data_IF_984171180565
#
_entry.id   IF_984171180565
#
_cell.length_a   1.000
_cell.length_b   1.000
_cell.length_c   1.000
_cell.angle_alpha   90.00
_cell.angle_beta   90.00
_cell.angle_gamma   90.00
#
_symmetry.space_group_name_H-M   'P 1'
#
loop_
_entity.id
_entity.type
_entity.pdbx_description
1 polymer ?
#
# COMPACT_ATOMS: atom_id res chain seq x y z
N UNK A 1 3.53 -34.48 -32.12
CA UNK A 1 3.98 -33.95 -30.92
C UNK A 1 3.59 -32.01 -31.04
N UNK A 2 2.66 -31.40 -31.16
CA UNK A 2 2.47 -30.24 -31.23
C UNK A 2 2.72 -29.16 -29.89
N UNK A 3 4.38 -28.22 -30.31
CA UNK A 3 4.27 -27.47 -29.11
C UNK A 3 3.23 -26.18 -28.69
N UNK A 4 2.98 -26.54 -27.56
CA UNK A 4 1.75 -25.48 -26.98
C UNK A 4 2.73 -24.25 -26.84
N UNK A 5 2.61 -23.42 -27.83
CA UNK A 5 3.59 -21.26 -27.37
C UNK A 5 2.58 -21.30 -26.27
N UNK A 6 3.21 -20.78 -25.27
CA UNK A 6 2.54 -20.53 -23.53
C UNK A 6 2.82 -18.69 -23.93
N UNK A 7 1.37 -17.77 -24.52
CA UNK A 7 1.33 -16.71 -24.56
C UNK A 7 1.93 -16.03 -23.36
N UNK A 8 3.06 -14.79 -23.18
CA UNK A 8 3.82 -14.16 -22.06
C UNK A 8 2.55 -13.73 -21.21
N UNK A 9 1.79 -13.03 -22.37
CA UNK A 9 0.12 -11.92 -21.99
C UNK A 9 -0.89 -12.59 -20.43
N UNK A 10 -0.35 -14.05 -20.63
CA UNK A 10 -1.83 -14.57 -20.08
C UNK A 10 -0.73 -15.07 -18.57
N UNK A 11 0.09 -14.95 -18.33
CA UNK A 11 0.69 -15.34 -17.19
C UNK A 11 0.54 -14.43 -16.26
N UNK A 12 0.59 -13.40 -17.07
CA UNK A 12 0.73 -12.03 -16.00
C UNK A 12 -0.43 -12.15 -15.07
N UNK A 13 -1.83 -12.38 -15.36
CA UNK A 13 -2.93 -12.31 -14.75
C UNK A 13 -3.10 -13.30 -13.76
N UNK A 14 -2.01 -14.13 -13.84
CA UNK A 14 -2.15 -15.44 -12.92
C UNK A 14 -1.48 -14.88 -11.34
N UNK A 15 -0.06 -13.87 -11.83
CA UNK A 15 0.28 -13.15 -10.84
C UNK A 15 0.22 -12.38 -9.68
N UNK A 16 -1.30 -12.03 -9.42
CA UNK A 16 -1.62 -10.84 -9.02
C UNK A 16 -2.32 -11.29 -7.57
N UNK A 17 -2.50 -13.21 -7.54
CA UNK A 17 -2.72 -13.49 -6.52
C UNK A 17 -1.71 -13.96 -5.59
N UNK A 18 -0.53 -12.94 -5.26
CA UNK A 18 0.13 -12.99 -3.94
C UNK A 18 0.26 -11.70 -3.72
N UNK A 19 -0.12 -10.59 -3.26
CA UNK A 19 -0.24 -9.50 -2.38
C UNK A 19 0.73 -9.52 -1.35
N UNK A 20 2.37 -9.65 -1.94
CA UNK A 20 3.14 -9.42 -1.26
C UNK A 20 4.31 -8.68 -1.75
N UNK A 21 4.06 -7.78 -2.10
CA UNK A 21 5.65 -6.48 -1.83
C UNK A 21 4.43 -4.88 -1.18
N UNK A 22 4.42 -5.55 0.11
CA UNK A 22 4.22 -3.60 0.73
C UNK A 22 5.46 -3.92 1.20
N UNK A 23 6.70 -3.13 0.17
CA UNK A 23 8.61 -3.30 0.56
C UNK A 23 8.17 -2.57 2.31
N UNK A 24 8.36 -3.25 3.47
CA UNK A 24 8.69 -2.97 4.48
C UNK A 24 9.86 -1.83 4.34
N UNK A 25 8.93 -0.30 4.71
CA UNK A 25 10.15 0.66 5.49
C UNK A 25 11.02 0.08 6.68
N UNK A 26 10.10 -0.97 7.60
CA UNK A 26 10.72 -1.94 8.16
C UNK A 26 12.17 -2.06 8.63
N UNK A 27 13.28 -2.14 8.14
CA UNK A 27 14.40 -2.71 8.13
C UNK A 27 15.72 -1.50 8.16
N UNK A 28 15.79 -0.19 7.53
CA UNK A 28 16.55 1.02 7.26
C UNK A 28 16.30 2.43 7.87
N UNK A 29 15.65 2.48 8.81
CA UNK A 29 14.89 3.54 10.00
C UNK A 29 16.38 3.61 10.86
N UNK A 30 16.50 2.70 11.48
CA UNK A 30 17.08 2.43 12.90
C UNK A 30 18.37 3.16 13.15
N UNK A 31 19.28 2.98 12.13
CA UNK A 31 20.79 2.73 12.91
C UNK A 31 21.34 4.13 12.75
N UNK A 32 20.94 5.22 11.82
CA UNK A 32 21.89 6.51 11.52
C UNK A 32 21.56 7.43 11.35
N UNK A 33 20.78 8.35 12.27
CA UNK A 33 20.39 9.61 12.27
C UNK A 33 20.70 9.97 13.79
N UNK A 34 22.30 9.69 14.18
CA UNK A 34 22.52 10.66 15.07
C UNK A 34 23.08 11.65 15.32
N UNK A 35 22.71 12.76 15.57
CA UNK A 35 23.19 14.12 15.59
C UNK A 35 22.54 15.57 15.26
N UNK A 36 20.66 14.81 14.71
CA UNK A 36 19.82 16.39 14.60
C UNK A 36 18.66 16.34 14.96
N UNK A 37 18.86 15.60 16.41
CA UNK A 37 17.98 15.71 17.40
C UNK A 37 16.55 16.08 17.65
N UNK A 38 15.76 14.97 17.78
CA UNK A 38 14.35 14.85 18.08
C UNK A 38 13.52 14.74 17.13
N UNK A 39 13.34 16.12 16.72
CA UNK A 39 12.41 15.95 15.33
C UNK A 39 12.45 14.82 14.25
N UNK A 40 13.67 14.70 13.95
CA UNK A 40 13.92 13.82 12.73
C UNK A 40 13.64 12.58 13.26
N UNK A 41 14.10 12.02 14.21
CA UNK A 41 14.00 11.03 15.07
C UNK A 41 12.41 10.79 14.74
N UNK A 42 11.14 11.59 15.57
CA UNK A 42 9.74 11.37 15.93
C UNK A 42 9.57 11.17 14.40
N UNK A 43 9.70 12.07 13.64
CA UNK A 43 9.04 12.03 12.09
C UNK A 43 9.62 10.66 11.51
N UNK A 44 10.27 10.12 11.77
CA UNK A 44 11.08 8.77 11.06
C UNK A 44 9.95 7.67 12.04
N UNK A 45 10.14 7.63 13.26
CA UNK A 45 9.39 6.88 13.84
C UNK A 45 7.89 6.80 13.64
N UNK A 46 7.25 7.86 13.61
CA UNK A 46 5.80 8.08 12.71
C UNK A 46 5.61 7.99 11.38
N UNK A 47 6.40 8.48 10.50
CA UNK A 47 6.29 7.36 9.15
C UNK A 47 6.26 5.84 9.30
N UNK A 48 7.28 5.43 10.18
CA UNK A 48 7.16 4.05 9.89
C UNK A 48 6.04 3.59 10.82
N UNK A 49 5.55 3.94 11.61
CA UNK A 49 4.30 3.63 12.38
C UNK A 49 3.36 3.61 11.64
N UNK A 50 3.51 5.01 10.69
CA UNK A 50 2.06 4.66 9.37
C UNK A 50 2.01 3.68 8.54
N UNK A 51 3.20 3.39 8.11
CA UNK A 51 3.77 2.27 7.17
C UNK A 51 3.28 0.76 7.57
N UNK A 52 3.96 1.07 8.86
CA UNK A 52 3.55 -0.48 9.70
C UNK A 52 1.91 -0.52 9.81
N UNK A 53 1.23 -0.08 10.26
CA UNK A 53 0.03 0.54 10.42
C UNK A 53 -1.12 -0.10 9.08
N UNK A 54 -0.70 0.96 7.84
CA UNK A 54 -0.70 0.25 6.61
C UNK A 54 -0.51 -1.20 5.83
N UNK A 55 0.45 -1.40 6.45
CA UNK A 55 0.90 -2.79 6.42
C UNK A 55 0.30 -4.01 6.69
N UNK A 56 0.30 -3.75 7.76
CA UNK A 56 -0.77 -4.59 8.76
C UNK A 56 -2.35 -4.84 8.13
N UNK A 57 -2.87 -3.94 8.10
CA UNK A 57 -4.06 -3.74 7.71
C UNK A 57 -4.10 -4.05 6.18
N UNK A 58 -3.60 -3.83 5.55
CA UNK A 58 -3.43 -4.45 4.32
C UNK A 58 -3.18 -5.92 3.89
N UNK A 59 -2.66 -6.62 4.85
CA UNK A 59 -2.07 -8.20 4.78
C UNK A 59 -3.54 -8.55 5.69
N UNK A 60 -4.06 -8.13 6.45
CA UNK A 60 -5.27 -8.54 7.44
C UNK A 60 -6.43 -8.74 6.30
N UNK A 61 -6.63 -7.76 5.30
CA UNK A 61 -7.65 -7.49 4.31
C UNK A 61 -7.81 -8.52 3.32
N UNK A 62 -6.21 -8.75 2.79
CA UNK A 62 -5.68 -9.36 1.98
C UNK A 62 -6.17 -10.92 2.34
N UNK A 63 -6.02 -11.36 3.37
CA UNK A 63 -6.06 -12.28 3.98
C UNK A 63 -7.97 -12.81 4.54
N UNK A 64 -8.59 -11.53 4.61
CA UNK A 64 -10.34 -12.32 4.57
C UNK A 64 -10.73 -12.05 3.04
N UNK A 65 -10.24 -11.37 2.04
CA UNK A 65 -10.55 -11.20 0.69
C UNK A 65 -9.99 -12.91 0.22
N UNK A 66 -8.95 -13.49 0.85
CA UNK A 66 -8.94 -14.96 0.21
C UNK A 66 -9.52 -15.66 0.72
N UNK A 67 -10.25 -16.09 2.07
CA UNK A 67 -11.31 -16.78 2.97
C UNK A 67 -12.55 -16.24 1.57
N UNK A 68 -12.77 -15.44 1.34
CA UNK A 68 -14.35 -14.50 0.79
C UNK A 68 -14.47 -15.38 -0.66
N UNK A 69 -13.18 -15.17 -1.36
CA UNK A 69 -12.98 -15.98 -2.93
C UNK A 69 -12.90 -17.78 -2.79
N UNK A 70 -12.49 -18.34 -1.44
CA UNK A 70 -12.64 -19.30 -1.22
C UNK A 70 -13.99 -19.76 -0.73
N UNK A 71 -14.73 -18.73 -0.31
CA UNK A 71 -16.03 -19.03 0.23
C UNK A 71 -16.22 -19.47 1.60
N UNK A 72 -15.52 -19.04 2.26
CA UNK A 72 -15.11 -19.64 3.71
C UNK A 72 -16.29 -18.26 4.43
N UNK A 73 -16.25 -17.03 3.85
CA UNK A 73 -16.87 -15.69 4.48
C UNK A 73 -18.18 -15.66 3.35
N UNK A 74 -18.97 -15.02 4.20
CA UNK A 74 -20.46 -14.53 3.07
C UNK A 74 -19.78 -12.78 2.53
N UNK A 75 -20.78 -12.85 1.28
CA UNK A 75 -20.61 -12.08 0.59
C UNK A 75 -20.92 -9.90 1.58
N UNK A 76 -21.84 -10.60 2.41
CA UNK A 76 -22.06 -9.36 3.68
C UNK A 76 -21.46 -9.28 4.51
N UNK A 77 -20.83 -10.50 4.84
CA UNK A 77 -19.40 -9.99 5.95
C UNK A 77 -18.25 -9.54 5.34
N UNK A 78 -17.52 -10.15 4.13
CA UNK A 78 -17.08 -9.40 3.02
C UNK A 78 -17.03 -7.83 2.69
N UNK A 79 -18.40 -7.62 2.36
CA UNK A 79 -18.48 -5.73 2.76
C UNK A 79 -18.22 -5.31 3.68
N UNK A 80 -18.90 -6.26 4.89
CA UNK A 80 -18.71 -5.17 6.04
C UNK A 80 -17.26 -5.02 6.51
N UNK A 81 -16.59 -5.82 6.10
CA UNK A 81 -14.85 -6.09 6.36
C UNK A 81 -14.20 -5.10 5.40
N UNK A 82 -14.61 -4.73 3.53
CA UNK A 82 -14.04 -3.84 3.53
C UNK A 82 -14.65 -2.22 3.66
N UNK A 83 -15.91 -2.24 4.16
CA UNK A 83 -16.18 -0.82 4.64
C UNK A 83 -15.58 -0.44 6.11
N UNK A 84 -14.41 -1.22 6.99
CA UNK A 84 -14.62 -1.24 8.08
C UNK A 84 -12.60 -0.98 7.51
N UNK A 85 -12.24 -1.76 6.42
CA UNK A 85 -11.11 -1.76 6.26
C UNK A 85 -10.90 0.13 5.56
N UNK A 86 -11.82 0.21 4.53
CA UNK A 86 -11.72 1.71 4.23
C UNK A 86 -11.80 3.20 5.03
N UNK A 87 -12.25 2.71 6.58
CA UNK A 87 -12.04 3.41 7.85
C UNK A 87 -10.76 3.11 7.80
N UNK A 88 -10.30 2.08 7.96
CA UNK A 88 -8.99 2.35 9.00
C UNK A 88 -8.00 3.22 7.90
N UNK A 89 -7.91 2.61 6.48
CA UNK A 89 -6.68 3.65 5.49
C UNK A 89 -6.75 4.77 5.65
N UNK A 90 -8.56 5.59 5.63
CA UNK A 90 -8.98 6.77 6.24
C UNK A 90 -8.35 7.15 6.97
N UNK A 91 -7.92 6.84 8.03
CA UNK A 91 -7.63 7.06 9.47
C UNK A 91 -5.99 6.90 9.65
N UNK A 92 -5.49 6.46 8.51
CA UNK A 92 -4.05 6.21 8.00
C UNK A 92 -3.65 7.55 7.33
N UNK A 93 -4.37 8.01 6.73
CA UNK A 93 -4.02 8.87 5.58
C UNK A 93 -4.43 10.36 6.35
N UNK A 94 -4.91 10.46 7.43
CA UNK A 94 -4.75 11.77 8.07
C UNK A 94 -3.38 11.76 8.87
N UNK A 95 -2.97 10.77 9.24
CA UNK A 95 -1.60 10.50 9.90
C UNK A 95 -0.76 10.86 9.50
N UNK A 96 -0.62 11.15 7.90
CA UNK A 96 0.39 11.87 7.13
C UNK A 96 0.04 13.46 7.33
N UNK A 97 -0.85 13.80 7.10
CA UNK A 97 -1.56 15.08 6.99
C UNK A 97 -0.91 15.70 8.75
N UNK A 98 -0.71 15.17 9.72
CA UNK A 98 -0.26 15.09 10.97
C UNK A 98 1.50 15.03 11.34
N UNK A 99 1.78 14.46 10.01
CA UNK A 99 3.43 14.54 10.13
C UNK A 99 4.00 16.06 9.54
N UNK A 100 4.93 16.50 10.80
CA UNK A 100 6.20 17.51 10.29
C UNK A 100 7.47 16.84 10.30
N UNK A 101 7.81 16.53 8.43
CA UNK A 101 8.87 15.89 8.27
C UNK A 101 9.18 17.09 7.69
N UNK A 102 10.75 17.16 7.83
CA UNK A 102 12.14 18.37 7.44
C UNK A 102 11.46 18.44 5.87
N UNK A 103 12.36 19.56 5.21
CA UNK A 103 11.68 20.15 4.27
C UNK A 103 12.25 18.86 2.75
N UNK A 104 13.29 18.44 3.64
CA UNK A 104 13.92 17.38 2.35
C UNK A 104 13.04 16.29 2.20
N UNK A 105 12.30 15.78 2.86
CA UNK A 105 11.58 14.65 3.09
C UNK A 105 9.92 14.94 3.05
N UNK A 106 9.77 16.05 2.67
CA UNK A 106 8.24 16.76 2.26
C UNK A 106 7.69 16.03 0.61
N UNK A 107 8.50 15.55 -0.36
CA UNK A 107 8.14 15.45 -1.50
C UNK A 107 8.26 13.38 -1.41
N UNK A 108 8.84 12.90 -0.19
CA UNK A 108 8.46 11.37 -0.16
C UNK A 108 7.30 11.14 0.84
N UNK A 109 7.20 12.21 1.63
CA UNK A 109 5.59 11.78 2.36
C UNK A 109 4.93 12.31 1.43
N UNK A 110 4.65 13.09 0.36
CA UNK A 110 3.40 13.14 -0.44
C UNK A 110 3.59 12.50 -1.07
N UNK A 111 4.90 11.35 -1.32
CA UNK A 111 4.31 10.04 -2.60
C UNK A 111 3.84 8.94 -1.97
N UNK A 112 4.20 8.76 -0.51
CA UNK A 112 3.56 7.71 0.94
C UNK A 112 1.85 7.80 0.56
N UNK A 113 1.90 8.97 0.96
CA UNK A 113 0.03 9.63 1.28
C UNK A 113 -0.64 9.45 0.00
N UNK A 114 0.06 9.87 -1.44
CA UNK A 114 -0.62 9.61 -2.74
C UNK A 114 -0.50 7.99 -2.65
N UNK A 115 0.27 7.37 -2.67
CA UNK A 115 0.35 6.07 -2.34
C UNK A 115 -1.33 5.32 -1.94
N UNK A 116 -1.00 5.52 -0.61
CA UNK A 116 -1.61 5.22 0.37
C UNK A 116 -3.65 5.63 -0.17
N UNK A 117 -3.41 6.69 -0.97
CA UNK A 117 -5.10 7.14 -1.37
C UNK A 117 -4.90 6.45 -2.73
N UNK A 118 -4.39 6.49 -3.56
CA UNK A 118 -4.68 5.22 -4.82
C UNK A 118 -4.82 3.84 -4.25
N UNK A 119 -4.39 3.73 -3.01
CA UNK A 119 -4.75 2.03 -2.31
C UNK A 119 -6.25 2.21 -2.12
N UNK A 120 -6.67 2.91 -1.16
CA UNK A 120 -8.38 3.20 -0.93
C UNK A 120 -8.63 3.72 -2.02
N UNK A 121 -8.45 4.16 -3.47
CA UNK A 121 -9.42 4.37 -4.48
C UNK A 121 -9.14 3.04 -5.05
N UNK A 122 -8.19 1.96 -4.69
CA UNK A 122 -8.10 0.80 -5.72
C UNK A 122 -9.10 0.01 -4.49
N UNK A 123 -9.58 0.23 -3.24
CA UNK A 123 -10.46 -0.58 -2.75
C UNK A 123 -11.87 -0.55 -2.29
N UNK A 124 -12.44 0.49 -3.36
CA UNK A 124 -13.64 0.87 -3.42
C UNK A 124 -13.95 0.42 -5.04
N UNK A 125 -12.92 0.43 -5.67
CA UNK A 125 -13.28 -0.72 -6.66
C UNK A 125 -13.51 -2.41 -6.59
N UNK A 126 -12.59 -2.74 -5.83
CA UNK A 126 -12.71 -3.83 -5.03
C UNK A 126 -14.05 -3.96 -4.48
N UNK A 127 -14.63 -3.21 -3.31
CA UNK A 127 -15.48 -3.60 -2.93
C UNK A 127 -16.70 -3.60 -3.84
N UNK A 128 -16.79 -2.75 -4.59
CA UNK A 128 -17.53 -2.63 -5.74
C UNK A 128 -17.77 -4.16 -7.00
N UNK A 129 -16.52 -4.60 -6.53
CA UNK A 129 -16.58 -6.01 -7.43
C UNK A 129 -17.25 -6.99 -6.40
N UNK A 130 -16.81 -6.94 -5.43
CA UNK A 130 -17.61 -8.05 -4.35
C UNK A 130 -18.99 -8.08 -3.89
N UNK A 131 -19.60 -6.29 -4.41
CA UNK A 131 -21.14 -6.28 -4.27
C UNK A 131 -21.59 -6.15 -5.91
N UNK A 132 -21.10 -6.35 -6.75
CA UNK A 132 -21.88 -6.37 -7.83
C UNK A 132 -21.55 -7.56 -9.03
N UNK A 133 -20.03 -7.89 -8.80
CA UNK A 133 -19.41 -9.00 -9.90
C UNK A 133 -18.84 -8.70 -11.18
N UNK A 134 -19.19 -7.46 -11.17
CA UNK A 134 -18.56 -6.79 -12.48
C UNK A 134 -17.21 -6.74 -12.29
N UNK A 135 -16.51 -7.58 -13.54
CA UNK A 135 -15.14 -7.79 -14.01
C UNK A 135 -14.43 -6.15 -14.11
N UNK A 136 -15.31 -5.59 -14.61
CA UNK A 136 -14.29 -4.38 -14.50
C UNK A 136 -14.41 -3.37 -13.76
N UNK A 137 -14.75 -3.52 -12.91
CA UNK A 137 -14.49 -2.94 -11.52
C UNK A 137 -13.09 -3.67 -10.79
N UNK A 138 -13.17 -5.07 -10.97
CA UNK A 138 -12.13 -5.22 -10.29
C UNK A 138 -10.76 -5.31 -11.66
N UNK A 139 -11.14 -5.50 -12.41
CA UNK A 139 -9.66 -4.35 -13.54
C UNK A 139 -9.42 -3.18 -13.20
N UNK A 140 -9.98 -2.21 -12.78
CA UNK A 140 -9.92 -1.16 -12.19
C UNK A 140 -9.03 -1.02 -11.04
N UNK A 141 -9.94 -2.02 -9.91
CA UNK A 141 -8.83 -1.76 -8.43
C UNK A 141 -7.51 -2.64 -9.15
N UNK A 142 -7.54 -3.38 -9.67
CA UNK A 142 -5.99 -4.16 -9.88
C UNK A 142 -5.02 -2.87 -10.74
N UNK A 143 -5.50 -2.53 -11.70
CA UNK A 143 -4.85 -1.16 -12.17
C UNK A 143 -3.96 -0.13 -11.01
N UNK A 144 -5.36 0.09 -10.39
CA UNK A 144 -5.21 1.54 -9.38
C UNK A 144 -4.02 0.77 -8.26
N UNK A 145 -4.20 -0.25 -8.20
CA UNK A 145 -3.29 -0.95 -6.91
C UNK A 145 -1.93 -1.14 -7.34
N UNK A 146 -1.42 -1.41 -8.61
CA UNK A 146 -0.08 -1.36 -9.22
C UNK A 146 0.21 -0.09 -9.41
N UNK A 147 -0.50 0.69 -9.48
CA UNK A 147 0.04 2.49 -9.32
C UNK A 147 -0.19 3.01 -8.10
N UNK A 148 -0.47 2.59 -7.08
CA UNK A 148 -0.12 2.91 -5.80
C UNK A 148 1.38 2.42 -5.17
N UNK A 149 1.60 1.02 -5.62
CA UNK A 149 2.80 0.52 -5.90
C UNK A 149 3.85 1.23 -6.47
N UNK A 150 3.77 2.02 -7.53
CA UNK A 150 4.76 2.84 -8.15
C UNK A 150 5.15 4.58 -7.60
N UNK A 151 3.74 4.67 -6.60
CA UNK A 151 4.03 5.80 -5.91
C UNK A 151 4.68 5.47 -4.85
N UNK A 152 4.34 4.39 -3.81
CA UNK A 152 5.82 4.23 -3.14
C UNK A 152 6.91 3.91 -3.38
N UNK A 153 7.09 3.18 -4.03
CA UNK A 153 8.49 2.97 -4.87
C UNK A 153 8.96 4.57 -5.01
N UNK A 154 8.54 4.96 -5.87
CA UNK A 154 8.81 6.69 -5.72
C UNK A 154 8.99 7.45 -4.61
N UNK A 155 8.49 6.92 -3.76
CA UNK A 155 8.41 7.59 -2.25
C UNK A 155 9.96 6.96 -1.65
N UNK A 156 9.93 5.60 -1.51
CA UNK A 156 11.21 5.13 -1.32
C UNK A 156 12.58 5.66 -1.71
N UNK A 157 12.42 5.78 -3.63
CA UNK A 157 13.38 6.38 -3.91
C UNK A 157 13.93 7.88 -3.62
N UNK A 158 12.65 8.56 -3.21
CA UNK A 158 12.37 10.00 -2.70
C UNK A 158 13.02 10.14 -1.36
N UNK A 159 12.75 9.45 -0.63
CA UNK A 159 13.11 9.20 1.33
C UNK A 159 14.52 8.54 1.28
N UNK A 160 15.29 7.99 0.33
CA UNK A 160 16.47 7.67 0.35
C UNK A 160 17.58 8.74 -0.32
N UNK A 161 17.18 9.42 -0.82
CA UNK A 161 18.01 10.57 -1.78
C UNK A 161 17.99 11.41 -0.56
N UNK A 162 16.41 12.06 -0.21
CA UNK A 162 16.65 12.85 1.23
C UNK A 162 17.90 12.61 2.28
N UNK A 163 17.34 11.42 2.56
CA UNK A 163 18.40 10.66 3.64
C UNK A 163 20.04 10.79 3.14
N UNK A 164 20.53 10.85 2.10
CA UNK A 164 21.84 10.76 1.57
C UNK A 164 22.55 12.36 1.41
N UNK A 165 21.33 13.20 1.18
CA UNK A 165 21.86 14.63 0.95
C UNK A 165 21.84 14.96 2.37
N UNK A 166 20.64 14.37 3.21
CA UNK A 166 21.14 15.42 4.84
C UNK A 166 22.03 14.54 5.68
N UNK A 167 23.41 13.96 5.10
CA UNK A 167 24.36 13.43 5.76
C UNK A 167 25.21 13.37 5.30
N UNK A 168 25.32 14.82 4.03
CA UNK A 168 26.36 15.98 3.45
C UNK A 168 26.21 17.21 4.58
#
# INVERSE_FOLDING_TARGET
MRKKTSNPKRRLHAAIGTGIIIVGIAIFVNYYLDQAKLSGQTFGDQLAQIQADLKNETQNFDSQLTLYQEGQISKDVMLKISDNHSKIIQNILIKYDDLKPPELFIPSVQLFRLSTQTQLESDKYLREWIQTDDNSTRSKSDELLQQSFQYEMSALQSYNTAKSKGLQ
#
